data_IF_510993912740
#
_entry.id   IF_510993912740
#
_cell.length_a   1.000
_cell.length_b   1.000
_cell.length_c   1.000
_cell.angle_alpha   90.00
_cell.angle_beta   90.00
_cell.angle_gamma   90.00
#
_symmetry.space_group_name_H-M   'P 1'
#
loop_
_entity.id
_entity.type
_entity.pdbx_description
1 polymer ?
#
# COMPACT_ATOMS: atom_id res chain seq x y z
N UNK A 1 20.92 -5.31 -1.13
CA UNK A 1 20.06 -5.61 0.09
C UNK A 1 18.51 -5.31 -0.63
N UNK A 2 18.03 -6.35 -0.04
CA UNK A 2 16.28 -6.48 -0.73
C UNK A 2 15.98 -5.33 0.12
N UNK A 3 14.91 -4.15 -0.12
CA UNK A 3 14.22 -3.31 0.13
C UNK A 3 13.11 -4.03 1.16
N UNK A 4 12.61 -2.99 1.87
CA UNK A 4 11.84 -3.78 3.06
C UNK A 4 10.24 -3.45 2.61
N UNK A 5 9.12 -4.51 2.91
CA UNK A 5 8.19 -4.12 2.25
C UNK A 5 7.22 -2.77 2.30
N UNK A 6 7.80 -2.12 3.51
CA UNK A 6 7.56 -0.60 4.00
C UNK A 6 8.00 0.33 2.90
N UNK A 7 9.37 -0.28 3.03
CA UNK A 7 9.88 0.84 1.58
C UNK A 7 8.90 0.56 0.30
N UNK A 8 8.79 -0.43 0.25
CA UNK A 8 7.91 -0.76 -1.44
C UNK A 8 6.95 -0.12 -1.26
N UNK A 9 6.15 -0.27 -0.49
CA UNK A 9 4.90 0.29 -0.04
C UNK A 9 4.92 1.97 -0.08
N UNK A 10 5.51 2.09 0.91
CA UNK A 10 5.48 3.96 0.61
C UNK A 10 6.63 4.52 -0.41
N UNK A 11 7.12 4.03 -1.56
CA UNK A 11 7.86 4.69 -2.41
C UNK A 11 6.94 4.18 -3.90
N UNK A 12 6.30 3.17 -3.74
CA UNK A 12 5.46 2.62 -4.86
C UNK A 12 3.70 2.67 -4.82
N UNK A 13 3.44 3.00 -4.09
CA UNK A 13 1.82 3.33 -3.89
C UNK A 13 1.72 4.85 -2.90
N UNK A 14 2.72 5.13 -1.76
CA UNK A 14 2.04 6.97 -1.04
C UNK A 14 2.93 7.40 -1.89
N UNK A 15 4.10 7.91 -2.36
CA UNK A 15 4.53 8.65 -3.15
C UNK A 15 4.30 8.98 -3.89
N UNK A 16 4.16 8.49 -5.26
CA UNK A 16 3.69 8.70 -6.55
C UNK A 16 2.11 8.90 -6.32
N UNK A 17 1.80 8.12 -5.86
CA UNK A 17 0.07 9.07 -5.59
C UNK A 17 -0.24 9.88 -4.70
N UNK A 18 0.64 10.64 -3.94
CA UNK A 18 0.55 11.78 -2.96
C UNK A 18 -0.47 11.01 -2.22
N UNK A 19 0.08 10.01 -1.51
CA UNK A 19 -1.23 9.11 -0.58
C UNK A 19 -0.45 9.36 0.95
N UNK A 20 -1.27 9.50 1.81
CA UNK A 20 -0.92 8.87 3.05
C UNK A 20 -1.33 7.22 3.90
N UNK A 21 -1.25 6.97 4.83
CA UNK A 21 -1.35 5.74 5.03
C UNK A 21 -2.95 5.24 5.17
N UNK A 22 -3.54 6.55 5.55
CA UNK A 22 -5.06 6.39 6.07
C UNK A 22 -5.63 6.53 4.68
N UNK A 23 -5.63 7.48 3.83
CA UNK A 23 -6.12 7.63 2.09
C UNK A 23 -5.63 6.23 1.23
N UNK A 24 -4.64 5.69 1.49
CA UNK A 24 -3.83 4.35 0.93
C UNK A 24 -5.33 3.49 1.66
N UNK A 25 -5.34 2.91 2.98
CA UNK A 25 -6.07 1.97 3.09
C UNK A 25 -7.31 2.38 3.08
N UNK A 26 -8.08 3.72 2.58
CA UNK A 26 -9.38 4.12 2.46
C UNK A 26 -9.51 3.36 1.08
N UNK A 27 -8.36 3.70 -0.06
CA UNK A 27 -8.54 3.36 -0.96
C UNK A 27 -8.75 2.26 -1.53
N UNK A 28 -8.19 0.66 -0.72
CA UNK A 28 -8.21 -0.28 -1.12
C UNK A 28 -8.55 -1.10 -0.01
N UNK A 29 -9.45 -0.28 1.07
CA UNK A 29 -10.67 -0.60 1.78
C UNK A 29 -10.09 -2.24 2.95
N UNK A 30 -8.95 -1.41 3.56
CA UNK A 30 -8.83 -2.11 4.53
C UNK A 30 -8.54 -1.36 5.92
N UNK A 31 -8.17 -2.08 7.08
CA UNK A 31 -7.96 -0.80 8.18
C UNK A 31 -7.05 0.02 8.27
N UNK A 32 -7.11 1.35 8.78
CA UNK A 32 -5.74 1.79 8.68
C UNK A 32 -4.51 1.50 9.41
N UNK A 33 -4.77 0.85 10.26
CA UNK A 33 -3.91 -0.03 11.50
C UNK A 33 -3.45 -1.34 10.88
N UNK A 34 -3.90 -1.52 9.81
CA UNK A 34 -2.88 -2.64 8.73
C UNK A 34 -2.01 -2.09 7.80
N UNK A 35 -1.99 -0.73 7.52
CA UNK A 35 -1.35 -0.27 6.57
C UNK A 35 0.23 0.22 7.33
N UNK A 36 -0.89 1.01 8.87
CA UNK A 36 0.64 1.42 9.67
C UNK A 36 1.35 0.00 10.35
N UNK A 37 0.85 -0.88 10.09
CA UNK A 37 1.29 -2.21 11.18
C UNK A 37 2.42 -2.73 9.97
N UNK A 38 2.51 -2.31 8.34
CA UNK A 38 2.86 -2.58 7.26
C UNK A 38 4.02 -1.88 7.21
N UNK A 39 3.82 -0.94 7.27
CA UNK A 39 4.64 0.72 7.51
C UNK A 39 5.58 0.02 8.85
N UNK A 40 5.45 0.00 9.80
CA UNK A 40 5.92 -0.13 10.85
C UNK A 40 6.51 -1.50 11.14
N UNK A 41 6.84 -2.19 10.07
CA UNK A 41 7.43 -3.49 10.10
C UNK A 41 6.96 -4.46 10.86
N UNK A 42 5.62 -4.50 11.90
CA UNK A 42 5.09 -4.99 12.87
C UNK A 42 4.41 -5.78 11.87
N UNK A 43 4.13 -6.19 10.78
CA UNK A 43 3.34 -7.35 10.36
C UNK A 43 3.87 -7.53 8.67
N UNK A 44 3.53 -8.74 8.22
CA UNK A 44 3.62 -8.85 7.24
C UNK A 44 2.86 -8.53 6.04
N UNK A 45 2.94 -8.32 4.54
CA UNK A 45 2.01 -8.23 3.88
C UNK A 45 1.38 -9.41 3.67
N UNK A 46 -0.25 -9.26 3.69
CA UNK A 46 -0.63 -10.00 3.03
C UNK A 46 -0.88 -10.60 1.96
N UNK A 47 -1.42 -11.90 1.65
CA UNK A 47 -1.86 -12.03 -0.50
C UNK A 47 -2.70 -10.92 -0.54
N UNK A 48 -3.43 -11.30 0.64
CA UNK A 48 -5.20 -10.35 0.33
C UNK A 48 -4.78 -8.66 0.27
N UNK A 49 -3.91 -8.36 1.03
CA UNK A 49 -3.50 -6.93 0.92
C UNK A 49 -2.78 -6.61 -0.33
N UNK A 50 -2.16 -7.83 -1.04
CA UNK A 50 -1.36 -7.18 -2.24
C UNK A 50 -2.28 -7.36 -3.28
N UNK A 51 -3.00 -8.11 -3.23
CA UNK A 51 -4.44 -8.30 -4.17
C UNK A 51 -4.72 -6.65 -4.78
N UNK A 52 -5.09 -6.14 -3.31
CA UNK A 52 -5.78 -5.02 -3.67
C UNK A 52 -5.22 -3.92 -3.98
N UNK A 53 -3.20 -3.75 -2.98
CA UNK A 53 -3.00 -3.01 -3.71
C UNK A 53 -2.28 -3.14 -5.21
N UNK A 54 -2.12 -4.53 -6.01
CA UNK A 54 -2.09 -4.83 -7.27
C UNK A 54 -3.29 -3.73 -8.09
N UNK A 55 -4.35 -4.15 -7.93
CA UNK A 55 -5.68 -3.61 -8.06
C UNK A 55 -5.76 -2.33 -8.19
N UNK A 56 -5.36 -1.90 -7.20
CA UNK A 56 -5.60 -0.31 -6.73
C UNK A 56 -4.70 0.38 -8.19
N UNK A 57 -3.46 0.11 -7.98
CA UNK A 57 -2.60 0.54 -9.07
C UNK A 57 -2.55 0.65 -10.37
N UNK A 58 -3.20 -0.57 -10.92
CA UNK A 58 -3.46 -0.97 -12.23
C UNK A 58 -4.67 -0.45 -12.52
N UNK A 59 -5.71 0.14 -11.68
CA UNK A 59 -6.49 0.88 -11.89
C UNK A 59 -6.37 2.70 -12.31
N UNK A 60 -5.16 2.50 -11.44
CA UNK A 60 -5.18 4.17 -11.04
C UNK A 60 -4.33 4.20 -12.80
N UNK A 61 -3.36 3.53 -12.87
CA UNK A 61 -2.61 3.47 -14.35
C UNK A 61 -3.37 3.76 -15.42
N UNK A 62 -4.45 2.83 -15.49
CA UNK A 62 -5.56 2.79 -16.60
C UNK A 62 -6.45 3.64 -16.87
N UNK A 63 -6.35 5.35 -15.96
CA UNK A 63 -7.08 5.98 -16.57
C UNK A 63 -6.84 7.19 -16.64
N UNK A 64 -6.67 7.17 -18.33
CA UNK A 64 -5.93 8.28 -19.11
C UNK A 64 -7.68 8.99 -19.21
#
# INVERSE_FOLDING_TARGET
>A
PTPKISEILREEFMIPFNLSAYALAKAIHVPVSRIQDILNDHRKITVDTSIRLGNFSVYQTSTF
#
